data_IF_463313943812
#
_entry.id   IF_463313943812
#
_cell.length_a   1.000
_cell.length_b   1.000
_cell.length_c   1.000
_cell.angle_alpha   90.00
_cell.angle_beta   90.00
_cell.angle_gamma   90.00
#
_symmetry.space_group_name_H-M   'P 1'
#
loop_
_entity.id
_entity.type
_entity.pdbx_description
1 polymer ?
#
# COMPACT_ATOMS: atom_id res chain seq x y z
N UNK A 1 -25.13 -3.53 10.49
CA UNK A 1 -24.15 -3.48 10.49
C UNK A 1 -23.94 -5.68 10.53
N UNK A 2 -23.10 -5.38 9.11
CA UNK A 2 -22.96 -7.16 9.49
C UNK A 2 -21.34 -7.15 10.28
N UNK A 3 -21.36 -8.12 11.55
CA UNK A 3 -20.42 -8.62 12.21
C UNK A 3 -19.70 -9.60 11.16
N UNK A 4 -18.24 -8.88 10.73
CA UNK A 4 -17.50 -10.04 9.96
C UNK A 4 -17.20 -10.84 11.41
N UNK A 5 -17.32 -12.31 10.98
CA UNK A 5 -17.01 -13.51 11.77
C UNK A 5 -15.87 -13.87 11.72
N UNK A 6 -14.85 -12.93 12.77
CA UNK A 6 -13.29 -13.51 12.77
C UNK A 6 -13.36 -14.80 13.21
N UNK A 7 -13.35 -16.00 13.30
CA UNK A 7 -13.23 -17.21 13.46
C UNK A 7 -13.15 -17.93 12.63
N UNK A 8 -12.61 -17.50 11.23
CA UNK A 8 -12.43 -18.55 10.10
C UNK A 8 -10.85 -17.68 9.67
N UNK A 9 -10.15 -16.87 9.75
CA UNK A 9 -8.91 -16.45 9.68
C UNK A 9 -8.05 -17.15 10.39
N UNK A 10 -7.20 -18.34 10.22
CA UNK A 10 -6.18 -19.09 10.96
C UNK A 10 -4.51 -18.21 10.35
N UNK A 11 -4.42 -17.22 11.14
CA UNK A 11 -2.95 -17.12 10.35
C UNK A 11 -1.78 -17.60 11.42
N UNK A 12 -0.80 -17.75 11.47
CA UNK A 12 0.37 -17.88 12.33
C UNK A 12 0.99 -16.59 12.61
N UNK A 13 0.77 -15.60 12.24
CA UNK A 13 1.32 -13.93 12.41
C UNK A 13 -0.18 -13.51 13.22
N UNK A 14 -0.37 -14.16 14.62
CA UNK A 14 -1.71 -13.71 15.03
C UNK A 14 -1.93 -12.13 15.60
N UNK A 15 -2.00 -11.16 15.18
CA UNK A 15 -2.45 -9.83 15.70
C UNK A 15 -3.25 -9.40 14.51
N UNK A 16 -4.47 -8.94 15.21
CA UNK A 16 -5.67 -8.86 14.69
C UNK A 16 -5.82 -7.53 15.18
N UNK A 17 -5.58 -6.47 13.95
CA UNK A 17 -6.64 -5.04 14.39
C UNK A 17 -7.89 -5.01 13.48
N UNK A 18 -8.63 -4.24 14.52
CA UNK A 18 -9.61 -3.46 13.78
C UNK A 18 -9.92 -2.69 12.51
N UNK A 19 -8.94 -1.59 12.98
CA UNK A 19 -8.62 -0.92 11.46
C UNK A 19 -7.23 -0.05 11.54
N UNK A 20 -6.54 0.80 10.56
CA UNK A 20 -5.47 0.95 10.66
C UNK A 20 -4.72 1.68 11.21
N UNK A 21 -5.65 2.69 12.47
CA UNK A 21 -5.55 3.23 13.64
C UNK A 21 -5.07 2.63 14.61
N UNK A 22 -5.97 1.35 15.13
CA UNK A 22 -5.12 0.81 16.02
C UNK A 22 -3.97 -0.13 15.28
N UNK A 23 -3.59 -0.27 14.10
CA UNK A 23 -2.47 -1.04 14.00
C UNK A 23 -0.95 0.04 13.61
N UNK A 24 -1.68 1.01 13.69
CA UNK A 24 -0.78 2.14 13.60
C UNK A 24 -0.11 2.04 14.94
N UNK A 25 -1.05 2.27 16.04
CA UNK A 25 -0.23 2.72 17.69
C UNK A 25 0.34 1.68 17.72
N UNK A 26 0.04 0.37 17.62
CA UNK A 26 0.51 -0.97 18.47
C UNK A 26 1.56 -1.26 17.50
N UNK A 27 1.78 -1.03 16.45
CA UNK A 27 3.27 -0.88 15.86
C UNK A 27 4.55 -0.08 15.68
N UNK A 28 3.46 1.12 16.22
CA UNK A 28 4.34 1.93 16.44
C UNK A 28 5.44 2.02 17.77
N UNK A 29 4.26 1.61 19.34
CA UNK A 29 5.11 1.43 19.68
C UNK A 29 5.92 0.17 19.59
N UNK A 30 5.69 -0.87 19.41
CA UNK A 30 6.23 -1.91 19.40
C UNK A 30 7.89 -1.37 18.62
N UNK A 31 7.88 -0.71 17.54
CA UNK A 31 8.75 -0.59 17.07
C UNK A 31 9.98 0.27 17.92
N UNK A 32 9.15 1.26 18.81
CA UNK A 32 9.86 1.67 19.66
C UNK A 32 10.86 1.13 20.73
N UNK A 33 9.72 -0.02 21.28
CA UNK A 33 10.51 -0.40 22.59
C UNK A 33 11.08 -2.13 21.64
N UNK A 34 10.84 -2.42 20.77
CA UNK A 34 11.44 -3.81 20.45
C UNK A 34 12.09 -3.41 19.10
N UNK A 35 12.19 -2.41 18.30
CA UNK A 35 12.90 -1.94 17.44
C UNK A 35 14.40 -2.38 17.18
N UNK A 36 15.04 -3.03 15.88
CA UNK A 36 16.54 -2.88 16.03
C UNK A 36 17.04 -1.34 15.19
N UNK A 37 18.14 -0.99 15.67
CA UNK A 37 18.56 0.13 14.75
C UNK A 37 19.17 -0.61 13.48
N UNK A 38 18.47 0.49 12.21
CA UNK A 38 18.77 -0.10 10.83
C UNK A 38 19.08 1.37 10.25
N UNK A 39 20.31 1.72 10.31
CA UNK A 39 20.74 2.98 9.55
C UNK A 39 20.24 4.05 10.82
N UNK A 40 19.93 5.00 10.22
CA UNK A 40 19.17 6.30 11.28
C UNK A 40 18.00 6.02 11.07
N UNK A 41 17.07 5.05 11.65
CA UNK A 41 16.02 4.70 11.95
C UNK A 41 15.91 3.24 12.80
N UNK A 42 14.59 2.89 13.59
CA UNK A 42 14.60 1.61 13.94
C UNK A 42 13.15 0.78 12.69
N UNK A 43 13.40 -0.35 13.05
CA UNK A 43 12.68 -1.61 12.42
C UNK A 43 12.37 -2.80 13.47
N UNK A 44 11.45 -3.40 12.67
CA UNK A 44 10.86 -4.16 12.79
C UNK A 44 10.79 -5.41 11.53
N UNK A 45 11.13 -6.54 12.05
CA UNK A 45 11.15 -7.03 10.58
C UNK A 45 10.11 -8.41 10.77
N UNK A 46 9.71 -9.20 9.29
CA UNK A 46 8.89 -9.91 9.32
C UNK A 46 7.54 -9.85 10.47
N UNK A 47 7.38 -8.37 10.13
CA UNK A 47 5.36 -7.87 10.72
C UNK A 47 4.73 -8.78 9.98
N UNK A 48 3.65 -9.62 10.38
CA UNK A 48 2.22 -9.67 9.33
C UNK A 48 1.12 -9.18 10.60
N UNK A 49 0.09 -9.06 10.18
CA UNK A 49 -1.28 -8.79 11.13
C UNK A 49 -2.47 -9.18 10.06
N UNK A 50 -3.53 -8.91 10.61
CA UNK A 50 -4.67 -9.04 9.75
C UNK A 50 -5.48 -7.87 10.55
N UNK A 51 -6.43 -7.26 9.33
CA UNK A 51 -7.20 -6.14 9.46
C UNK A 51 -8.47 -6.38 9.30
N UNK A 52 -9.60 -6.36 10.38
CA UNK A 52 -11.41 -6.33 10.02
C UNK A 52 -11.59 -5.86 9.07
N UNK A 53 -11.52 -4.36 9.66
CA UNK A 53 -12.16 -3.43 8.69
C UNK A 53 -11.06 -1.96 8.20
N UNK A 54 -10.39 -2.84 6.96
CA UNK A 54 -9.75 -2.04 6.05
C UNK A 54 -10.25 -0.36 5.98
N UNK A 55 -11.57 -0.37 5.24
CA UNK A 55 -12.39 0.76 5.22
C UNK A 55 -12.13 1.71 6.15
N UNK A 56 -11.69 1.42 7.01
CA UNK A 56 -11.56 2.39 8.46
C UNK A 56 -10.37 2.24 8.32
N UNK A 57 -9.70 3.16 7.58
CA UNK A 57 -8.36 3.60 6.91
C UNK A 57 -7.11 4.89 7.69
N UNK A 58 -8.46 5.71 8.52
CA UNK A 58 -8.22 7.10 8.72
C UNK A 58 -6.79 6.62 10.31
N UNK A 59 -5.89 7.70 10.19
CA UNK A 59 -4.84 7.35 11.06
C UNK A 59 -5.33 8.92 12.11
N UNK A 60 -6.32 9.02 12.90
CA UNK A 60 -6.89 9.75 14.17
C UNK A 60 -5.63 10.01 15.18
N UNK A 61 -4.53 9.34 15.23
CA UNK A 61 -3.08 9.09 16.12
C UNK A 61 -2.40 10.76 15.66
N UNK A 62 -2.34 12.01 16.81
CA UNK A 62 -2.24 13.06 16.50
C UNK A 62 -0.42 12.97 16.28
N UNK A 63 0.09 12.24 16.92
CA UNK A 63 1.56 12.30 16.68
C UNK A 63 1.61 11.66 15.27
N UNK A 64 0.93 10.75 14.38
CA UNK A 64 1.06 10.75 13.14
C UNK A 64 1.29 11.52 12.00
N UNK A 65 0.46 13.03 12.86
CA UNK A 65 0.01 14.11 11.95
C UNK A 65 -0.59 13.78 10.33
N UNK A 66 -1.50 12.90 10.23
CA UNK A 66 -1.96 12.08 9.02
C UNK A 66 -2.77 13.58 8.19
N UNK A 67 -2.67 13.81 7.26
CA UNK A 67 -3.40 14.87 6.02
C UNK A 67 -4.25 13.90 5.49
N UNK A 68 -5.73 14.26 5.69
CA UNK A 68 -6.73 13.32 4.66
C UNK A 68 -6.55 14.08 3.20
N UNK A 69 -6.52 15.35 3.43
CA UNK A 69 -6.95 16.07 1.65
C UNK A 69 -5.25 15.29 1.03
N UNK A 70 -4.17 15.24 1.60
CA UNK A 70 -3.18 14.90 0.91
C UNK A 70 -3.34 13.25 0.36
N UNK A 71 -3.94 12.51 1.45
CA UNK A 71 -4.54 11.30 1.30
C UNK A 71 -5.47 10.77 0.24
N UNK A 72 -6.12 11.86 0.04
CA UNK A 72 -7.37 11.57 -0.99
C UNK A 72 -6.77 11.97 -1.98
N UNK A 73 -6.07 12.84 -2.35
CA UNK A 73 -5.64 13.72 -3.42
C UNK A 73 -4.24 12.54 -4.38
N UNK A 74 -3.41 12.22 -3.42
CA UNK A 74 -2.76 10.58 -3.34
C UNK A 74 -3.10 9.80 -4.06
N UNK A 75 -4.60 9.61 -3.60
CA UNK A 75 -5.37 8.31 -4.11
C UNK A 75 -5.43 8.67 -5.53
N UNK A 76 -6.17 9.88 -5.77
CA UNK A 76 -7.15 10.22 -6.74
C UNK A 76 -5.91 10.10 -8.22
N UNK A 77 -4.68 10.83 -7.64
CA UNK A 77 -3.22 10.69 -8.58
C UNK A 77 -3.25 9.02 -8.68
N UNK A 78 -2.73 8.14 -8.07
CA UNK A 78 -3.11 6.59 -8.16
C UNK A 78 -3.77 6.45 -9.35
N UNK A 79 -5.27 6.40 -9.07
CA UNK A 79 -5.87 6.61 -10.19
C UNK A 79 -6.22 6.68 -11.68
N UNK A 80 -5.07 8.02 -11.84
CA UNK A 80 -5.22 8.73 -13.16
C UNK A 80 -3.67 7.38 -14.03
N UNK A 81 -3.32 6.33 -12.99
CA UNK A 81 -2.26 5.67 -13.63
C UNK A 81 -0.98 6.51 -14.37
N UNK A 82 -0.64 7.74 -14.06
CA UNK A 82 0.36 8.74 -14.47
C UNK A 82 1.41 8.57 -13.31
N UNK A 83 2.41 8.59 -13.97
CA UNK A 83 3.91 8.52 -12.69
C UNK A 83 4.29 9.86 -12.48
N UNK A 84 3.56 11.02 -13.25
CA UNK A 84 3.94 12.18 -13.07
C UNK A 84 3.94 13.10 -12.16
N UNK A 85 4.91 13.36 -10.72
CA UNK A 85 4.75 14.24 -9.78
C UNK A 85 3.70 15.43 -10.08
N UNK A 86 3.90 16.74 -11.97
CA UNK A 86 3.47 17.57 -11.91
C UNK A 86 1.32 16.77 -11.81
N UNK A 87 0.86 15.60 -12.22
CA UNK A 87 -0.05 15.37 -12.19
C UNK A 87 -0.59 15.34 -10.59
N UNK A 88 0.08 14.46 -10.13
CA UNK A 88 -0.85 15.19 -8.72
C UNK A 88 -0.72 16.32 -8.21
N UNK A 89 0.44 17.46 -8.62
CA UNK A 89 0.59 19.13 -8.06
C UNK A 89 -0.62 19.87 -8.72
N UNK A 90 -1.09 19.07 -10.13
CA UNK A 90 -2.51 19.63 -10.24
C UNK A 90 -4.20 19.14 -9.55
N UNK A 91 -4.17 18.05 -8.84
CA UNK A 91 -4.84 17.51 -8.09
C UNK A 91 -4.54 17.81 -6.57
N UNK A 92 -3.64 18.52 -6.04
CA UNK A 92 -3.40 18.61 -5.00
C UNK A 92 -3.16 20.48 -4.78
N UNK A 93 -3.00 20.70 -5.80
CA UNK A 93 -2.51 22.59 -5.75
C UNK A 93 -1.12 22.57 -5.72
N UNK A 94 -0.05 21.54 -5.29
CA UNK A 94 1.28 21.66 -5.17
C UNK A 94 1.81 20.42 -5.36
N UNK A 95 2.77 20.37 -5.98
CA UNK A 95 3.62 19.42 -5.74
C UNK A 95 5.11 18.99 -4.15
N UNK A 96 4.13 18.27 -3.33
CA UNK A 96 5.40 17.59 -2.37
C UNK A 96 6.52 18.03 -2.43
N UNK A 97 7.14 18.55 -1.44
CA UNK A 97 8.89 18.34 -1.72
C UNK A 97 9.46 17.27 -2.00
N UNK A 98 8.56 15.98 -0.95
CA UNK A 98 9.21 14.41 -0.85
C UNK A 98 9.23 14.17 -2.56
N UNK A 99 8.15 14.16 -3.16
CA UNK A 99 7.66 14.23 -5.03
C UNK A 99 9.27 14.66 -5.50
N UNK A 100 9.30 16.06 -4.96
CA UNK A 100 9.94 16.45 -6.14
C UNK A 100 11.58 16.32 -5.72
N UNK A 101 11.84 15.36 -4.92
CA UNK A 101 13.25 15.30 -4.13
C UNK A 101 13.19 13.27 -4.48
N UNK A 102 12.07 12.74 -4.88
CA UNK A 102 12.31 11.20 -5.45
C UNK A 102 11.96 11.04 -7.06
N UNK A 103 11.59 12.17 -7.67
CA UNK A 103 11.60 12.21 -8.88
C UNK A 103 12.57 12.20 -9.75
N UNK A 104 12.48 11.70 -10.71
CA UNK A 104 13.71 11.12 -11.98
C UNK A 104 13.86 12.64 -12.32
N UNK A 105 14.80 12.87 -13.53
CA UNK A 105 15.27 13.87 -14.64
C UNK A 105 13.79 14.05 -15.43
N UNK A 106 12.81 13.24 -15.39
CA UNK A 106 11.62 13.47 -16.54
C UNK A 106 10.26 13.89 -16.06
N UNK A 107 10.54 14.12 -13.88
CA UNK A 107 9.39 14.26 -13.12
C UNK A 107 8.65 13.22 -13.11
N UNK A 108 9.05 12.27 -13.09
CA UNK A 108 8.26 10.95 -12.73
C UNK A 108 8.64 9.93 -11.84
N UNK A 109 7.81 9.17 -10.82
CA UNK A 109 8.25 8.23 -10.04
C UNK A 109 7.78 6.68 -9.64
N UNK A 110 8.39 5.81 -9.92
CA UNK A 110 8.11 4.43 -9.51
C UNK A 110 6.74 4.23 -8.53
N UNK A 111 6.85 4.97 -7.31
CA UNK A 111 5.70 4.89 -6.49
C UNK A 111 4.35 5.40 -7.05
N UNK A 112 4.06 5.59 -8.30
CA UNK A 112 2.66 5.71 -8.65
C UNK A 112 1.62 4.53 -8.50
N UNK A 113 1.40 3.93 -7.51
CA UNK A 113 0.70 2.10 -7.52
C UNK A 113 -0.45 2.19 -8.19
N UNK A 114 -0.96 3.21 -9.09
CA UNK A 114 -1.88 2.76 -9.71
C UNK A 114 -1.62 2.95 -11.00
N UNK A 115 -0.18 3.38 -11.88
CA UNK A 115 0.36 2.83 -12.31
C UNK A 115 1.44 1.29 -12.75
N UNK A 116 1.78 1.03 -11.58
CA UNK A 116 2.17 -0.07 -11.19
C UNK A 116 1.27 -1.64 -10.96
N UNK A 117 -0.15 -1.18 -10.84
CA UNK A 117 -1.37 -2.19 -11.25
C UNK A 117 -1.36 -2.18 -12.61
N UNK A 118 -2.08 -1.65 -12.83
CA UNK A 118 -2.19 -1.17 -14.63
C UNK A 118 -1.07 -1.55 -15.55
N UNK A 119 0.21 -1.84 -15.22
CA UNK A 119 1.25 -2.19 -16.23
C UNK A 119 0.65 -3.22 -16.73
N UNK A 120 1.46 -3.42 -17.98
CA UNK A 120 1.32 -4.64 -18.49
C UNK A 120 -0.49 -5.55 -18.47
N UNK A 121 -1.47 -4.59 -17.98
CA UNK A 121 -2.78 -5.61 -17.81
C UNK A 121 -2.85 -6.25 -16.60
N UNK A 122 -1.77 -6.38 -15.84
CA UNK A 122 -2.08 -7.22 -14.63
C UNK A 122 -3.17 -7.39 -13.94
N UNK A 123 -3.88 -5.89 -13.64
CA UNK A 123 -5.48 -5.31 -12.90
C UNK A 123 -6.56 -6.68 -13.65
N UNK A 124 -6.49 -6.19 -14.93
CA UNK A 124 -7.82 -6.65 -15.83
C UNK A 124 -7.07 -8.31 -15.55
N UNK A 125 -6.30 -8.61 -16.02
CA UNK A 125 -5.82 -10.19 -15.98
C UNK A 125 -6.21 -10.82 -14.31
N UNK A 126 -6.43 -10.19 -13.48
CA UNK A 126 -6.61 -10.97 -12.16
C UNK A 126 -7.82 -10.80 -12.24
N UNK A 127 -9.11 -9.87 -12.27
CA UNK A 127 -10.43 -9.58 -12.12
C UNK A 127 -10.99 -10.58 -13.42
N UNK A 128 -10.29 -10.86 -14.58
CA UNK A 128 -10.96 -11.92 -15.54
C UNK A 128 -10.56 -13.08 -14.54
N UNK A 129 -9.13 -13.71 -14.26
CA UNK A 129 -8.77 -14.56 -13.75
C UNK A 129 -10.15 -15.11 -12.61
N UNK A 130 -10.13 -14.46 -11.61
CA UNK A 130 -11.40 -14.67 -10.59
C UNK A 130 -12.63 -14.70 -11.05
N UNK A 131 -12.72 -13.75 -12.17
CA UNK A 131 -14.05 -14.07 -12.63
C UNK A 131 -14.47 -15.81 -12.96
N UNK A 132 -13.27 -16.23 -13.89
CA UNK A 132 -13.69 -17.41 -14.40
C UNK A 132 -13.25 -18.52 -13.32
N UNK A 133 -12.09 -18.60 -11.91
CA UNK A 133 -11.80 -19.07 -11.07
C UNK A 133 -11.78 -18.64 -9.49
N UNK A 134 -12.84 -18.96 -9.32
CA UNK A 134 -13.10 -17.88 -7.67
C UNK A 134 -11.74 -18.59 -7.13
N UNK A 135 -11.29 -19.95 -7.02
CA UNK A 135 -10.27 -20.09 -6.07
C UNK A 135 -9.03 -20.32 -6.83
N UNK A 136 -8.54 -19.65 -7.77
CA UNK A 136 -7.48 -19.56 -8.28
C UNK A 136 -6.39 -18.76 -6.77
N UNK A 137 -4.97 -19.31 -7.15
CA UNK A 137 -3.82 -19.35 -6.16
C UNK A 137 -3.19 -18.16 -6.84
N UNK A 138 -3.25 -17.88 -8.01
CA UNK A 138 -2.38 -16.74 -9.53
C UNK A 138 -2.90 -15.72 -9.53
N UNK A 139 -3.67 -15.12 -8.62
CA UNK A 139 -4.45 -13.59 -8.39
C UNK A 139 -2.96 -12.93 -7.82
N UNK A 140 -1.67 -12.45 -8.67
CA UNK A 140 -1.31 -11.57 -7.48
C UNK A 140 -0.70 -10.83 -8.69
N UNK A 141 -0.76 -9.19 -8.39
CA UNK A 141 -0.15 -8.08 -8.54
C UNK A 141 1.31 -7.68 -8.11
N UNK A 142 2.38 -7.98 -9.41
CA UNK A 142 3.99 -7.42 -8.91
C UNK A 142 3.99 -6.30 -8.89
N UNK A 143 4.79 -5.52 -8.12
CA UNK A 143 5.20 -4.05 -8.33
C UNK A 143 6.20 -3.94 -8.32
N UNK A 144 7.30 -5.26 -7.85
CA UNK A 144 8.39 -5.54 -8.44
C UNK A 144 8.95 -5.78 -9.66
N UNK A 145 9.32 -5.24 -10.75
CA UNK A 145 10.17 -5.74 -11.67
C UNK A 145 11.21 -5.57 -12.18
N UNK A 146 12.02 -6.32 -12.41
CA UNK A 146 13.87 -6.27 -12.66
C UNK A 146 14.54 -5.34 -13.66
N UNK A 147 13.21 -5.43 -14.85
CA UNK A 147 13.52 -4.68 -16.53
C UNK A 147 13.05 -3.53 -16.17
N UNK A 148 12.10 -2.77 -15.29
CA UNK A 148 11.55 -1.40 -15.16
C UNK A 148 12.20 -1.08 -13.87
N UNK A 149 12.27 -1.84 -13.01
CA UNK A 149 13.33 -0.56 -11.69
C UNK A 149 14.66 -1.46 -11.73
N UNK A 150 15.44 -1.37 -12.60
CA UNK A 150 16.66 -1.65 -11.94
C UNK A 150 17.87 -0.98 -11.82
N UNK A 151 17.16 0.64 -12.10
CA UNK A 151 17.22 1.56 -11.69
C UNK A 151 16.34 2.05 -10.51
N UNK A 152 16.86 2.13 -9.11
CA UNK A 152 16.08 2.69 -7.91
C UNK A 152 16.68 4.15 -7.48
N UNK A 153 17.37 4.98 -8.22
CA UNK A 153 17.78 5.75 -7.83
C UNK A 153 17.12 6.94 -6.90
N UNK A 154 16.26 7.14 -7.24
CA UNK A 154 15.81 8.34 -6.89
C UNK A 154 14.42 7.65 -5.81
N UNK A 155 13.42 6.51 -6.43
CA UNK A 155 11.96 6.21 -5.67
C UNK A 155 11.91 4.77 -5.62
N UNK A 156 11.74 4.25 -4.35
CA UNK A 156 11.71 2.99 -4.54
C UNK A 156 10.12 2.35 -4.03
N UNK A 157 9.47 1.73 -4.49
CA UNK A 157 7.97 1.27 -4.05
C UNK A 157 7.86 0.79 -2.77
N UNK A 158 7.44 0.70 -2.04
CA UNK A 158 7.37 0.24 -0.62
C UNK A 158 6.49 -0.72 -0.46
N UNK A 159 5.22 -1.25 -1.53
CA UNK A 159 4.91 -2.24 -1.94
C UNK A 159 5.41 -2.98 -2.57
N UNK A 160 5.31 -4.04 -2.78
CA UNK A 160 6.33 -4.75 -3.84
C UNK A 160 5.16 -6.02 -4.44
N UNK A 161 4.24 -6.44 -3.74
CA UNK A 161 3.20 -7.75 -4.31
C UNK A 161 1.55 -7.54 -3.35
N UNK A 162 0.86 -7.52 -4.48
CA UNK A 162 -0.79 -7.83 -3.76
C UNK A 162 -1.28 -8.75 -4.61
N UNK A 163 -1.88 -9.74 -3.27
CA UNK A 163 -2.48 -11.40 -3.70
C UNK A 163 -4.01 -10.98 -3.14
N UNK A 164 -4.80 -11.51 -4.21
CA UNK A 164 -6.08 -11.67 -4.27
C UNK A 164 -6.67 -13.41 -3.88
N UNK A 165 -7.38 -13.41 -2.76
CA UNK A 165 -8.18 -14.37 -2.34
C UNK A 165 -9.49 -14.40 -2.02
N UNK A 166 -10.67 -15.03 -2.70
CA UNK A 166 -12.01 -15.16 -2.57
C UNK A 166 -12.05 -16.16 -1.41
N UNK A 167 -12.61 -15.85 -0.51
CA UNK A 167 -12.71 -16.42 0.67
C UNK A 167 -14.31 -15.97 0.99
N UNK A 168 -15.27 -17.40 0.97
CA UNK A 168 -17.14 -17.41 1.58
C UNK A 168 -17.36 -16.58 0.57
N UNK A 169 -17.44 -16.20 -1.23
CA UNK A 169 -17.57 -15.09 -2.16
C UNK A 169 -17.33 -13.95 -1.40
N UNK A 170 -16.22 -13.72 -0.79
CA UNK A 170 -15.54 -12.29 -0.43
C UNK A 170 -13.92 -12.07 -1.01
#
# INVERSE_FOLDING_TARGET
>A
MNTINTTMINTINNKVFRNANTAYEYLHDQILQNGVDFGDTKALFNVGFYMTDPMDNKIINKERKWNEEYAEAEWEWYMTSDPSIDTLGKIYGKVPEIWKRMADDYGEVNSNYGYQWERDGQLDYIVSLLKNNPNTRQAAVSIYDAKEHIDYAYDTPCTYAVQFTIVNNR
#
